data_IF_013988641581
#
_entry.id   IF_013988641581
#
_cell.length_a   1.000
_cell.length_b   1.000
_cell.length_c   1.000
_cell.angle_alpha   90.00
_cell.angle_beta   90.00
_cell.angle_gamma   90.00
#
_symmetry.space_group_name_H-M   'P 1'
#
loop_
_entity.id
_entity.type
_entity.pdbx_description
1 polymer ?
#
# COMPACT_ATOMS: atom_id res chain seq x y z
N UNK A 1 -51.24 -3.10 5.71
CA UNK A 1 -50.61 -4.00 5.45
C UNK A 1 -50.82 -4.74 4.16
N UNK A 2 -49.93 -4.09 3.02
CA UNK A 2 -50.31 -4.68 1.58
C UNK A 2 -49.05 -5.77 1.47
N UNK A 3 -49.35 -6.98 1.79
CA UNK A 3 -48.29 -8.19 1.63
C UNK A 3 -48.41 -8.46 -0.24
N UNK A 4 -48.14 -7.49 -0.70
CA UNK A 4 -47.86 -8.04 -2.54
C UNK A 4 -46.99 -9.56 -1.99
N UNK A 5 -48.26 -10.00 -2.86
CA UNK A 5 -47.47 -11.42 -3.29
C UNK A 5 -46.66 -11.59 -4.58
N UNK A 6 -44.89 -11.60 -4.42
CA UNK A 6 -44.64 -11.14 -5.20
C UNK A 6 -44.41 -12.26 -6.12
N UNK A 7 -44.45 -12.24 -7.33
CA UNK A 7 -44.49 -13.10 -8.34
C UNK A 7 -43.18 -13.85 -8.56
N UNK A 8 -42.50 -15.43 -8.82
CA UNK A 8 -41.53 -16.08 -8.81
C UNK A 8 -40.72 -15.26 -9.60
N UNK A 9 -41.01 -14.34 -10.78
CA UNK A 9 -39.93 -14.16 -11.75
C UNK A 9 -39.35 -13.14 -10.58
N UNK A 10 -40.39 -12.40 -9.78
CA UNK A 10 -39.95 -11.19 -9.34
C UNK A 10 -38.91 -11.63 -7.98
N UNK A 11 -39.14 -12.51 -7.43
CA UNK A 11 -38.03 -13.41 -6.34
C UNK A 11 -36.77 -14.15 -7.24
N UNK A 12 -37.28 -14.29 -8.49
CA UNK A 12 -35.66 -14.95 -9.32
C UNK A 12 -34.97 -13.70 -9.11
N UNK A 13 -35.35 -12.64 -9.98
CA UNK A 13 -34.53 -11.53 -9.89
C UNK A 13 -33.61 -10.91 -8.89
N UNK A 14 -34.43 -11.06 -7.75
CA UNK A 14 -34.24 -10.57 -6.59
C UNK A 14 -32.74 -11.19 -6.23
N UNK A 15 -33.34 -12.55 -5.99
CA UNK A 15 -31.77 -13.93 -5.84
C UNK A 15 -30.95 -13.77 -6.53
N UNK A 16 -31.07 -13.23 -7.61
CA UNK A 16 -29.92 -13.43 -9.15
C UNK A 16 -28.77 -12.00 -8.31
N UNK A 17 -29.48 -10.65 -8.15
CA UNK A 17 -29.05 -9.68 -8.10
C UNK A 17 -28.16 -9.56 -6.47
N UNK A 18 -28.63 -10.62 -5.46
CA UNK A 18 -27.93 -10.57 -4.39
C UNK A 18 -26.79 -11.53 -4.18
N UNK A 19 -26.70 -12.93 -5.51
CA UNK A 19 -26.00 -13.99 -5.86
C UNK A 19 -24.43 -12.51 -6.43
N UNK A 20 -25.40 -12.24 -7.45
CA UNK A 20 -24.22 -10.99 -7.96
C UNK A 20 -23.28 -9.98 -6.86
N UNK A 21 -24.10 -9.42 -5.66
CA UNK A 21 -23.66 -8.35 -5.00
C UNK A 21 -22.72 -9.52 -4.25
N UNK A 22 -22.93 -10.61 -3.75
CA UNK A 22 -22.38 -11.19 -2.93
C UNK A 22 -21.34 -12.08 -3.48
N UNK A 23 -20.96 -12.27 -4.84
CA UNK A 23 -20.05 -12.37 -5.28
C UNK A 23 -18.84 -11.27 -5.62
N UNK A 24 -19.46 -10.09 -5.53
CA UNK A 24 -18.49 -8.74 -5.96
C UNK A 24 -17.86 -8.72 -4.45
N UNK A 25 -18.23 -8.56 -3.52
CA UNK A 25 -17.85 -8.42 -2.21
C UNK A 25 -17.05 -9.99 -2.01
N UNK A 26 -16.99 -11.04 -2.11
CA UNK A 26 -16.11 -12.13 -2.13
C UNK A 26 -14.63 -11.49 -2.85
N UNK A 27 -15.29 -11.18 -4.10
CA UNK A 27 -14.02 -10.35 -4.98
C UNK A 27 -13.00 -9.30 -4.20
N UNK A 28 -13.72 -8.49 -3.83
CA UNK A 28 -13.31 -7.43 -3.35
C UNK A 28 -12.57 -7.89 -2.19
N UNK A 29 -13.09 -8.74 -1.12
CA UNK A 29 -11.90 -9.72 -0.17
C UNK A 29 -11.24 -10.28 -0.82
N UNK A 30 -11.08 -10.98 -1.75
CA UNK A 30 -9.72 -11.13 -2.51
C UNK A 30 -8.94 -10.58 -2.92
N UNK A 31 -9.02 -9.55 -3.33
CA UNK A 31 -8.26 -8.27 -3.93
C UNK A 31 -7.32 -7.43 -2.99
N UNK A 32 -8.72 -7.51 -1.68
CA UNK A 32 -7.69 -6.61 -0.29
C UNK A 32 -6.60 -8.14 0.23
N UNK A 33 -6.93 -9.47 0.52
CA UNK A 33 -6.10 -9.97 0.85
C UNK A 33 -4.42 -9.90 -0.30
N UNK A 34 -4.83 -10.10 -1.71
CA UNK A 34 -4.04 -9.86 -2.56
C UNK A 34 -2.96 -8.98 -2.02
N UNK A 35 -3.82 -7.34 -2.00
CA UNK A 35 -3.05 -6.32 -1.47
C UNK A 35 -2.38 -6.56 -0.18
N UNK A 36 -2.80 -7.15 1.08
CA UNK A 36 -2.08 -7.63 2.11
C UNK A 36 -0.66 -8.30 1.57
N UNK A 37 -0.72 -9.08 0.95
CA UNK A 37 0.27 -10.22 0.86
C UNK A 37 1.74 -9.11 0.33
N UNK A 38 1.08 -8.19 -1.10
CA UNK A 38 1.78 -7.55 -1.50
C UNK A 38 2.70 -6.77 -0.79
N UNK A 39 1.78 -6.12 0.10
CA UNK A 39 2.58 -4.80 1.38
C UNK A 39 3.36 -5.94 2.17
N UNK A 40 2.76 -7.18 2.78
CA UNK A 40 4.19 -7.98 3.54
C UNK A 40 5.24 -8.51 2.86
N UNK A 41 4.98 -8.59 1.49
CA UNK A 41 6.27 -8.53 0.51
C UNK A 41 7.15 -7.57 0.51
N UNK A 42 6.80 -6.38 0.33
CA UNK A 42 7.40 -5.04 0.03
C UNK A 42 7.93 -4.92 1.51
N UNK A 43 7.27 -4.85 2.47
CA UNK A 43 8.01 -4.60 3.77
C UNK A 43 9.41 -5.60 3.88
N UNK A 44 9.64 -6.83 3.34
CA UNK A 44 10.57 -7.64 3.72
C UNK A 44 11.56 -6.84 2.46
N UNK A 45 11.39 -6.39 1.29
CA UNK A 45 12.09 -5.55 0.30
C UNK A 45 12.45 -4.41 0.57
N UNK A 46 11.99 -3.82 1.40
CA UNK A 46 12.31 -2.55 2.02
C UNK A 46 13.68 -2.91 3.52
N UNK A 47 13.43 -4.05 3.79
CA UNK A 47 14.16 -4.63 4.88
C UNK A 47 15.35 -5.18 4.34
N UNK A 48 15.04 -5.19 3.45
CA UNK A 48 16.71 -6.14 2.38
C UNK A 48 17.27 -4.94 1.56
N UNK A 49 16.64 -3.70 1.53
CA UNK A 49 17.19 -2.44 0.58
C UNK A 49 17.12 -2.68 -0.67
N UNK A 50 16.26 -4.14 -1.29
CA UNK A 50 16.34 -3.90 -2.55
C UNK A 50 14.91 -3.12 -3.31
N UNK A 51 15.44 -1.88 -3.38
CA UNK A 51 15.17 -0.78 -4.75
C UNK A 51 14.22 -1.02 -5.83
N UNK A 52 14.71 -2.21 -6.55
CA UNK A 52 14.11 -2.48 -7.62
C UNK A 52 12.93 -3.56 -7.42
N UNK A 53 12.57 -4.52 -6.27
CA UNK A 53 11.56 -4.99 -5.47
C UNK A 53 10.70 -3.87 -5.06
N UNK A 54 11.10 -2.97 -4.44
CA UNK A 54 9.96 -2.20 -4.01
C UNK A 54 9.30 -1.50 -5.06
N UNK A 55 10.07 -1.02 -5.85
CA UNK A 55 9.30 -0.36 -7.42
C UNK A 55 8.37 -1.61 -7.87
N UNK A 56 8.98 -2.39 -8.34
CA UNK A 56 7.51 -3.30 -8.59
C UNK A 56 6.72 -3.85 -7.99
N UNK A 57 6.84 -3.71 -6.88
CA UNK A 57 5.72 -3.89 -5.42
C UNK A 57 4.86 -2.66 -5.37
N UNK A 58 5.29 -1.48 -5.71
CA UNK A 58 4.43 -0.22 -6.21
C UNK A 58 3.72 -0.01 -7.02
N UNK A 59 3.87 -0.85 -8.15
CA UNK A 59 3.54 -1.06 -9.69
C UNK A 59 1.67 -1.99 -9.45
N UNK A 60 2.30 -3.28 -8.57
CA UNK A 60 1.78 -4.08 -8.19
C UNK A 60 0.12 -3.66 -7.28
N UNK A 61 0.85 -2.68 -6.66
CA UNK A 61 -0.17 -1.89 -5.51
C UNK A 61 -1.14 -1.15 -6.42
N UNK A 62 -0.37 -0.29 -7.44
CA UNK A 62 -1.29 0.68 -7.88
C UNK A 62 -2.18 -0.31 -8.89
N UNK A 63 -1.98 -0.80 -9.18
CA UNK A 63 -3.55 -2.17 -10.24
C UNK A 63 -4.23 -2.79 -8.76
N UNK A 64 -3.89 -3.53 -8.05
CA UNK A 64 -4.72 -3.74 -7.43
C UNK A 64 -5.55 -2.61 -6.76
N UNK A 65 -5.09 -1.65 -6.79
CA UNK A 65 -5.91 -0.60 -5.74
C UNK A 65 -7.08 0.18 -7.16
N UNK A 66 -6.67 -0.15 -7.95
CA UNK A 66 -7.17 0.02 -9.18
C UNK A 66 -8.43 -0.33 -9.40
N UNK A 67 -8.28 -1.97 -9.19
CA UNK A 67 -9.25 -3.09 -9.44
C UNK A 67 -9.71 -3.15 -8.62
N UNK A 68 -9.97 -3.05 -7.06
CA UNK A 68 -10.80 -2.56 -5.99
C UNK A 68 -11.79 -1.53 -6.01
N UNK A 69 -10.60 0.06 -6.65
CA UNK A 69 -11.95 0.96 -7.13
C UNK A 69 -13.40 0.43 -8.04
N UNK A 70 -12.54 -0.19 -9.04
CA UNK A 70 -13.48 -0.78 -9.83
C UNK A 70 -14.35 -1.20 -9.45
N UNK A 71 -14.45 -2.65 -8.49
CA UNK A 71 -15.00 -3.11 -7.65
C UNK A 71 -16.17 -2.56 -6.73
N UNK A 72 -15.47 -1.16 -5.73
CA UNK A 72 -16.06 -0.58 -5.38
C UNK A 72 -17.66 0.10 -6.13
N UNK A 73 -17.00 0.39 -7.33
CA UNK A 73 -18.49 1.42 -7.70
C UNK A 73 -19.34 1.09 -8.33
N UNK A 74 -19.22 -0.51 -8.47
CA UNK A 74 -20.19 -1.77 -9.12
C UNK A 74 -20.99 -1.75 -7.83
N UNK A 75 -20.55 -2.28 -6.31
CA UNK A 75 -20.89 -2.61 -4.97
C UNK A 75 -21.63 -1.58 -4.89
N UNK A 76 -21.48 0.03 -4.60
CA UNK A 76 -22.31 1.36 -4.01
C UNK A 76 -23.59 1.38 -4.48
N UNK A 77 -23.70 1.06 -5.54
CA UNK A 77 -25.15 0.96 -6.24
C UNK A 77 -25.81 -0.29 -5.41
N UNK A 78 -25.42 -1.49 -5.51
CA UNK A 78 -26.22 -2.73 -4.82
C UNK A 78 -26.08 -2.75 -3.62
N UNK A 79 -25.39 -2.24 -3.17
CA UNK A 79 -25.57 -2.44 -1.70
C UNK A 79 -26.67 -0.86 -1.09
N UNK A 80 -26.89 0.28 -2.30
CA UNK A 80 -27.98 0.42 -1.52
C UNK A 80 -29.50 0.13 -2.14
N UNK A 81 -29.81 -0.31 -2.66
CA UNK A 81 -30.75 -1.30 -3.37
C UNK A 81 -30.84 -2.72 -2.41
N UNK A 82 -29.69 -2.89 -1.60
CA UNK A 82 -29.74 -4.17 -0.69
C UNK A 82 -30.27 -3.67 0.74
N UNK A 83 -29.77 -2.52 0.48
CA UNK A 83 -30.38 -1.75 2.05
C UNK A 83 -31.52 -1.64 2.41
N UNK A 84 -32.29 -1.02 0.72
CA UNK A 84 -33.38 -0.44 0.91
C UNK A 84 -34.66 -1.94 0.77
N UNK A 85 -34.40 -3.00 0.65
CA UNK A 85 -35.07 -4.14 0.37
C UNK A 85 -35.23 -4.95 1.37
N UNK A 86 -33.51 -5.28 1.97
CA UNK A 86 -33.61 -6.24 2.75
C UNK A 86 -33.95 -5.37 4.33
N UNK A 87 -35.16 -5.92 4.75
CA UNK A 87 -35.46 -5.07 6.81
C UNK A 87 -35.14 -6.23 7.61
N UNK A 88 -35.45 -7.34 6.93
CA UNK A 88 -34.55 -8.34 7.95
C UNK A 88 -32.75 -9.13 7.70
N UNK A 89 -31.99 -8.31 7.90
CA UNK A 89 -30.30 -8.88 7.89
C UNK A 89 -29.98 -10.04 8.42
N UNK A 90 -30.93 -10.86 9.58
CA UNK A 90 -30.10 -11.53 10.21
C UNK A 90 -29.75 -12.81 10.05
N UNK A 91 -30.40 -13.49 8.88
CA UNK A 91 -30.02 -14.86 7.96
C UNK A 91 -29.31 -14.26 6.52
N UNK A 92 -28.37 -13.51 6.62
CA UNK A 92 -27.93 -13.20 5.33
C UNK A 92 -26.56 -13.21 5.69
N UNK A 93 -25.51 -14.11 4.44
CA UNK A 93 -23.98 -14.42 5.00
C UNK A 93 -23.53 -12.44 4.96
N UNK A 94 -23.75 -11.79 4.08
CA UNK A 94 -23.48 -10.23 3.55
C UNK A 94 -22.53 -9.42 4.87
N UNK A 95 -23.54 -9.43 5.81
CA UNK A 95 -23.02 -8.96 7.13
C UNK A 95 -22.01 -9.13 6.96
N UNK A 96 -21.77 -10.61 7.50
CA UNK A 96 -20.73 -10.91 8.13
C UNK A 96 -19.36 -10.53 6.95
N UNK A 97 -19.68 -10.68 5.39
CA UNK A 97 -18.42 -10.65 4.50
C UNK A 97 -18.50 -9.26 4.54
N UNK A 98 -18.85 -8.37 4.78
CA UNK A 98 -18.71 -6.69 4.82
C UNK A 98 -17.83 -6.34 6.51
N UNK A 99 -18.46 -7.33 7.67
CA UNK A 99 -17.45 -7.01 8.85
C UNK A 99 -15.82 -7.55 8.50
N UNK A 100 -15.79 -8.32 7.77
CA UNK A 100 -14.37 -9.09 7.36
C UNK A 100 -13.31 -8.14 6.24
N UNK A 101 -14.19 -7.52 5.25
CA UNK A 101 -13.97 -6.66 4.28
C UNK A 101 -12.96 -5.35 5.21
N UNK A 102 -14.13 -4.86 6.48
CA UNK A 102 -13.47 -3.70 7.29
C UNK A 102 -12.57 -4.44 8.00
N UNK A 103 -12.37 -5.12 8.29
CA UNK A 103 -11.51 -5.73 9.06
C UNK A 103 -9.82 -5.96 8.62
N UNK A 104 -10.50 -6.17 7.27
CA UNK A 104 -9.01 -6.74 5.84
C UNK A 104 -8.84 -4.97 5.59
N UNK A 105 -9.56 -3.89 5.16
CA UNK A 105 -9.12 -2.45 5.04
C UNK A 105 -8.22 -1.75 6.16
N UNK A 106 -9.03 -1.99 7.49
CA UNK A 106 -8.07 -1.81 8.68
C UNK A 106 -6.77 -2.41 8.79
N UNK A 107 -6.50 -3.61 8.25
CA UNK A 107 -5.35 -4.21 8.09
C UNK A 107 -4.49 -4.07 7.19
N UNK A 108 -5.06 -3.60 6.04
CA UNK A 108 -4.10 -3.47 5.02
C UNK A 108 -3.71 -1.26 5.21
N UNK A 109 -4.81 -0.78 5.66
CA UNK A 109 -4.19 0.44 6.25
C UNK A 109 -2.97 0.60 6.88
N UNK A 110 -3.30 -0.51 8.18
CA UNK A 110 -2.15 -0.28 9.34
C UNK A 110 -0.68 -0.88 8.58
N UNK A 111 -0.95 -2.01 7.51
CA UNK A 111 0.56 -2.46 6.66
C UNK A 111 1.37 -1.11 6.27
N UNK A 112 0.41 -0.44 5.25
CA UNK A 112 1.04 0.02 4.28
C UNK A 112 1.51 1.46 5.44
N UNK A 113 0.76 1.82 6.61
CA UNK A 113 1.65 3.24 7.37
C UNK A 113 2.44 2.13 8.00
N UNK A 114 2.95 1.00 8.47
CA UNK A 114 4.08 0.46 9.30
C UNK A 114 5.33 0.35 7.83
N UNK A 115 4.92 0.19 6.58
CA UNK A 115 5.64 0.39 5.11
C UNK A 115 6.43 1.89 5.14
N UNK A 116 5.28 2.89 5.31
CA UNK A 116 5.53 4.18 5.11
C UNK A 116 6.86 4.25 6.48
N UNK A 117 6.40 4.17 7.25
CA UNK A 117 7.45 4.13 8.17
C UNK A 117 8.50 3.33 8.34
N UNK A 118 9.06 2.75 7.48
CA UNK A 118 9.73 1.69 7.33
C UNK A 118 10.72 2.74 6.47
N UNK A 119 10.02 3.12 5.37
CA UNK A 119 10.67 3.78 4.62
C UNK A 119 11.34 5.00 5.00
N UNK A 120 10.54 6.02 6.12
CA UNK A 120 10.79 6.83 6.44
C UNK A 120 12.44 6.98 7.17
N UNK A 121 11.89 5.77 7.92
CA UNK A 121 13.50 5.51 9.17
C UNK A 121 14.44 5.11 7.98
N UNK A 122 14.50 4.35 7.34
CA UNK A 122 15.43 4.24 5.75
C UNK A 122 16.31 5.37 5.39
N UNK A 123 15.21 6.68 4.80
CA UNK A 123 15.80 7.65 4.29
C UNK A 123 16.41 8.85 5.54
N UNK A 124 15.95 8.49 6.68
CA UNK A 124 16.56 9.49 7.69
C UNK A 124 18.08 8.74 7.66
N UNK A 125 18.48 7.18 8.06
CA UNK A 125 19.26 7.00 8.20
C UNK A 125 20.28 7.05 7.01
N UNK A 126 19.60 7.31 5.80
CA UNK A 126 21.07 7.46 4.82
C UNK A 126 21.19 9.08 4.21
N UNK A 127 19.92 10.06 4.70
CA UNK A 127 20.43 11.11 4.71
C UNK A 127 21.18 11.45 5.46
N UNK A 128 21.48 11.07 7.21
CA UNK A 128 22.45 10.99 8.06
C UNK A 128 24.02 10.82 7.52
N UNK A 129 24.14 9.65 7.04
CA UNK A 129 25.43 8.89 6.36
C UNK A 129 26.22 9.82 5.32
N UNK A 130 25.05 10.45 4.39
CA UNK A 130 25.38 11.45 3.54
C UNK A 130 25.88 12.61 4.18
N UNK A 131 25.35 13.17 5.24
CA UNK A 131 25.87 14.09 5.77
C UNK A 131 26.75 14.06 6.50
N UNK A 132 27.22 12.86 7.12
CA UNK A 132 28.23 11.97 8.00
C UNK A 132 29.73 12.37 6.53
N UNK A 133 29.27 11.87 5.15
CA UNK A 133 30.54 11.74 4.42
C UNK A 133 30.58 13.45 3.58
N UNK A 134 29.61 14.07 4.17
CA UNK A 134 29.96 15.61 3.32
C UNK A 134 30.98 16.53 4.03
N UNK A 135 32.00 15.50 5.24
CA UNK A 135 32.37 16.41 5.80
C UNK A 135 34.04 15.84 6.22
N UNK A 136 34.30 15.05 5.41
CA UNK A 136 35.80 14.12 6.45
C UNK A 136 36.79 14.85 5.88
N UNK A 137 36.81 15.86 5.04
CA UNK A 137 38.38 16.99 5.10
C UNK A 137 37.90 18.31 5.05
N UNK A 138 36.97 19.10 5.63
CA UNK A 138 36.33 20.45 5.19
C UNK A 138 37.22 21.39 6.25
N UNK A 139 37.96 20.92 7.28
CA UNK A 139 39.17 21.51 8.11
C UNK A 139 40.56 20.56 7.61
N UNK A 140 41.13 19.77 7.10
CA UNK A 140 42.25 19.19 6.63
C UNK A 140 42.40 20.06 5.22
N UNK A 141 43.57 20.61 4.82
CA UNK A 141 44.21 20.89 3.60
C UNK A 141 44.93 19.59 3.59
N UNK A 142 44.25 19.33 1.97
CA UNK A 142 45.07 18.34 1.37
C UNK A 142 46.71 18.58 1.22
N UNK A 143 47.57 17.44 1.42
CA UNK A 143 49.12 17.72 1.72
C UNK A 143 49.62 18.03 0.22
N UNK A 144 48.53 17.68 -1.42
CA UNK A 144 49.10 17.94 -2.19
C UNK A 144 47.72 18.75 -2.76
N UNK A 145 47.28 19.68 -2.08
CA UNK A 145 46.71 20.59 -2.75
C UNK A 145 47.93 22.15 -2.49
N UNK A 146 48.25 22.03 -3.23
CA UNK A 146 49.18 23.18 -4.10
C UNK A 146 49.33 24.70 -2.45
N UNK A 147 49.79 24.25 -1.68
CA UNK A 147 50.18 25.59 -0.97
C UNK A 147 51.55 25.90 -1.97
N UNK A 148 51.63 26.45 -2.20
CA UNK A 148 53.07 27.59 -2.68
C UNK A 148 54.13 27.60 -0.98
N UNK A 149 54.32 26.57 -0.86
CA UNK A 149 55.60 26.02 -0.02
C UNK A 149 55.94 24.68 -0.44
N UNK A 150 56.42 24.67 -1.76
CA UNK A 150 58.06 23.72 -2.73
C UNK A 150 59.11 24.02 -2.81
N UNK A 151 60.11 23.91 -2.00
CA UNK A 151 61.73 24.46 -2.43
C UNK A 151 62.03 25.60 -1.91
N UNK A 152 62.22 25.30 -0.48
CA UNK A 152 63.66 26.05 -0.01
C UNK A 152 65.16 25.58 -0.81
N UNK A 153 65.42 26.31 -2.08
CA UNK A 153 66.82 25.87 -2.43
C UNK A 153 67.52 25.66 -1.11
N UNK A 154 68.22 24.60 -1.25
CA UNK A 154 69.47 24.90 -0.29
C UNK A 154 70.52 24.64 -1.30
N UNK A 155 71.24 25.68 -1.46
CA UNK A 155 72.80 25.46 -2.18
C UNK A 155 74.01 25.17 -1.47
N UNK A 156 74.76 24.49 -2.04
CA UNK A 156 75.82 24.23 -1.73
C UNK A 156 76.52 24.68 -2.32
N UNK A 157 77.25 26.35 -1.94
CA UNK A 157 78.33 26.36 -2.34
C UNK A 157 79.20 26.15 -1.42
N UNK A 158 80.59 25.69 -1.94
CA UNK A 158 81.93 25.42 -1.29
C UNK A 158 82.99 26.61 -1.37
#
# INVERSE_FOLDING_TARGET
MHTATLNDSEIAERVAILKRFRSLLEEQRLKFREYLTVLEKQEKSISAENTEAVLQHTELEESIIAEIFTIQKVIDPLEYMYANICKNTEHSDIPHLKTDLDDLQKRVLAQNKKNRELLQTHITGLRQQIASLKRPYAHKESIYAGTARTATIVDFSL
#
